data_IF_754057340636
#
_entry.id   IF_754057340636
#
_cell.length_a   1.000
_cell.length_b   1.000
_cell.length_c   1.000
_cell.angle_alpha   90.00
_cell.angle_beta   90.00
_cell.angle_gamma   90.00
#
_symmetry.space_group_name_H-M   'P 1'
#
loop_
_entity.id
_entity.type
_entity.pdbx_description
1 polymer ?
#
# COMPACT_ATOMS: atom_id res chain seq x y z
N UNK A 1 -26.18 -15.08 -1.91
CA UNK A 1 -26.35 -13.36 -1.08
C UNK A 1 -24.87 -12.93 -0.33
N UNK A 2 -24.67 -13.61 0.64
CA UNK A 2 -23.92 -13.54 1.87
C UNK A 2 -22.52 -13.15 0.85
N UNK A 3 -21.52 -14.23 -0.04
CA UNK A 3 -20.73 -14.40 -0.41
C UNK A 3 -20.43 -13.11 -2.01
N UNK A 4 -21.53 -12.90 -2.11
CA UNK A 4 -21.64 -11.98 -3.04
C UNK A 4 -21.39 -10.16 -2.48
N UNK A 5 -21.64 -9.88 -1.06
CA UNK A 5 -21.02 -8.85 -0.58
C UNK A 5 -19.70 -9.23 -0.06
N UNK A 6 -19.42 -9.92 0.37
CA UNK A 6 -18.03 -9.99 0.75
C UNK A 6 -17.07 -9.55 -0.90
N UNK A 7 -18.16 -10.29 -1.45
CA UNK A 7 -16.95 -9.96 -2.67
C UNK A 7 -16.98 -8.83 -3.01
N UNK A 8 -18.47 -7.75 -3.28
CA UNK A 8 -18.21 -6.76 -3.50
C UNK A 8 -17.37 -5.43 -2.37
N UNK A 9 -17.08 -6.15 -1.27
CA UNK A 9 -16.47 -5.42 0.08
C UNK A 9 -14.98 -5.24 -0.28
N UNK A 10 -14.55 -6.79 -0.77
CA UNK A 10 -12.87 -7.04 -1.54
C UNK A 10 -12.87 -6.29 -2.46
N UNK A 11 -13.83 -6.08 -3.51
CA UNK A 11 -13.80 -5.21 -4.67
C UNK A 11 -13.07 -4.12 -4.18
N UNK A 12 -14.64 -3.37 -3.61
CA UNK A 12 -14.15 -1.88 -3.64
C UNK A 12 -12.99 -1.47 -2.27
N UNK A 13 -12.69 -2.56 -1.33
CA UNK A 13 -11.92 -2.23 -0.37
C UNK A 13 -10.28 -2.41 -1.42
N UNK A 14 -10.02 -3.31 -2.52
CA UNK A 14 -8.76 -3.39 -3.64
C UNK A 14 -8.84 -1.86 -3.85
N UNK A 15 -9.98 -1.57 -4.76
CA UNK A 15 -10.17 -0.59 -5.85
C UNK A 15 -9.40 0.91 -4.86
N UNK A 16 -10.25 1.19 -3.73
CA UNK A 16 -9.66 2.59 -2.65
C UNK A 16 -8.48 1.97 -2.50
N UNK A 17 -8.30 0.88 -2.31
CA UNK A 17 -6.34 0.99 -2.00
C UNK A 17 -5.44 0.85 -3.36
N UNK A 18 -5.80 0.36 -4.42
CA UNK A 18 -5.06 0.74 -5.41
C UNK A 18 -5.04 1.93 -5.99
N UNK A 19 -6.14 3.11 -5.97
CA UNK A 19 -6.28 4.45 -5.88
C UNK A 19 -5.42 5.24 -4.52
N UNK A 20 -5.56 4.61 -3.50
CA UNK A 20 -4.83 5.23 -2.31
C UNK A 20 -2.84 5.03 -2.71
N UNK A 21 -2.96 4.16 -3.02
CA UNK A 21 -1.56 3.17 -3.60
C UNK A 21 -1.16 3.99 -4.64
N UNK A 22 -1.56 4.16 -5.79
CA UNK A 22 -1.21 5.08 -6.59
C UNK A 22 -0.58 6.53 -6.31
N UNK A 23 -2.10 6.83 -5.54
CA UNK A 23 -1.90 8.57 -5.63
C UNK A 23 -0.48 8.42 -4.32
N UNK A 24 -0.59 7.88 -3.54
CA UNK A 24 0.87 7.84 -2.64
C UNK A 24 2.25 7.97 -3.53
N UNK A 25 2.10 7.06 -4.34
CA UNK A 25 3.26 6.73 -5.31
C UNK A 25 3.92 7.96 -5.90
N UNK A 26 2.99 8.35 -6.62
CA UNK A 26 3.06 9.66 -7.45
C UNK A 26 3.15 11.02 -6.42
N UNK A 27 2.68 10.57 -5.45
CA UNK A 27 3.48 11.77 -4.67
C UNK A 27 4.38 11.77 -3.79
N UNK A 28 4.68 10.98 -3.49
CA UNK A 28 5.62 10.51 -2.37
C UNK A 28 6.80 11.04 -2.99
N UNK A 29 7.39 11.14 -4.61
CA UNK A 29 8.82 12.21 -4.65
C UNK A 29 8.42 13.52 -4.43
N UNK A 30 7.47 13.93 -4.78
CA UNK A 30 7.28 15.56 -4.35
C UNK A 30 7.22 15.79 -3.01
N UNK A 31 6.30 14.95 -1.98
CA UNK A 31 6.39 15.63 -1.07
C UNK A 31 7.69 15.34 -0.08
N UNK A 32 8.24 14.14 -0.38
CA UNK A 32 9.56 13.83 0.43
C UNK A 32 11.00 12.89 -0.62
N UNK A 33 11.41 14.57 -1.16
CA UNK A 33 12.41 14.56 -2.33
C UNK A 33 13.25 13.91 -1.30
N UNK A 34 13.72 13.95 -0.30
CA UNK A 34 14.65 13.62 0.51
C UNK A 34 14.44 11.82 0.80
N UNK A 35 13.93 11.55 0.92
CA UNK A 35 13.45 10.37 1.27
C UNK A 35 13.65 9.51 -0.08
N UNK A 36 13.11 10.32 -1.19
CA UNK A 36 12.90 9.48 -2.60
C UNK A 36 13.94 9.37 -3.19
N UNK A 37 15.63 10.27 -2.71
CA UNK A 37 16.48 10.17 -2.86
C UNK A 37 17.20 8.74 -2.00
N UNK A 38 16.99 9.15 -0.89
CA UNK A 38 17.39 7.85 -0.25
C UNK A 38 17.05 6.35 -0.76
N UNK A 39 16.45 6.37 -0.98
CA UNK A 39 15.43 4.98 -1.64
C UNK A 39 15.78 4.90 -3.19
N UNK A 40 16.99 5.54 -4.05
CA UNK A 40 17.31 5.45 -5.09
C UNK A 40 16.86 5.45 -6.16
N UNK A 41 15.83 6.62 -5.97
CA UNK A 41 14.81 7.45 -7.26
C UNK A 41 14.00 6.43 -7.80
N UNK A 42 13.27 5.51 -6.57
CA UNK A 42 11.96 4.34 -7.59
C UNK A 42 11.51 4.75 -8.22
N UNK A 43 10.94 4.09 -9.80
CA UNK A 43 10.11 4.28 -10.63
C UNK A 43 8.58 3.89 -9.68
N UNK A 44 7.85 5.00 -10.59
CA UNK A 44 6.43 5.39 -9.92
C UNK A 44 5.56 3.96 -10.41
N UNK A 45 5.85 3.87 -11.65
CA UNK A 45 4.79 2.52 -12.90
C UNK A 45 5.69 1.35 -12.47
N UNK A 46 7.26 1.35 -12.12
CA UNK A 46 8.16 0.33 -12.65
C UNK A 46 7.66 -0.76 -11.39
N UNK A 47 7.75 -2.38 -11.77
CA UNK A 47 7.73 -3.44 -10.83
C UNK A 47 8.63 -3.39 -9.46
N UNK A 48 9.88 -2.74 -10.05
CA UNK A 48 10.45 -2.41 -8.84
C UNK A 48 10.18 -1.52 -7.98
N UNK A 49 10.17 -0.40 -8.59
CA UNK A 49 9.53 0.94 -7.63
C UNK A 49 8.30 0.47 -6.81
N UNK A 50 7.45 -0.19 -7.57
CA UNK A 50 6.22 -0.30 -6.40
C UNK A 50 6.77 -1.36 -5.20
N UNK A 51 7.33 -2.55 -5.76
CA UNK A 51 8.09 -3.17 -4.66
C UNK A 51 8.65 -1.93 -3.88
N UNK A 52 9.60 -1.85 -3.69
CA UNK A 52 10.51 -0.75 -3.08
C UNK A 52 9.29 0.22 -2.21
N UNK A 53 8.21 1.32 -2.97
CA UNK A 53 7.05 1.56 -2.33
C UNK A 53 6.28 0.97 -1.20
N UNK A 54 6.13 -0.42 -1.53
CA UNK A 54 5.23 -1.62 -0.64
C UNK A 54 6.63 -1.65 0.42
N UNK A 55 7.62 -2.18 0.70
CA UNK A 55 8.62 -2.33 1.16
C UNK A 55 8.57 -0.97 2.68
N UNK A 56 8.55 0.04 1.91
CA UNK A 56 8.64 1.28 2.31
C UNK A 56 7.36 1.61 3.51
N UNK A 57 6.47 1.38 2.93
CA UNK A 57 4.38 1.34 4.16
C UNK A 57 4.67 -0.07 4.88
N UNK A 58 4.95 -1.20 4.38
CA UNK A 58 5.34 -2.21 4.89
C UNK A 58 6.47 -2.09 6.48
N UNK A 59 7.42 -0.76 6.45
CA UNK A 59 7.59 -0.26 7.16
C UNK A 59 9.28 -1.17 6.97
N UNK A 60 9.75 -2.03 6.24
CA UNK A 60 10.22 -3.21 5.68
C UNK A 60 11.84 -2.74 5.16
N UNK A 61 11.94 -1.18 4.80
CA UNK A 61 12.96 -0.49 4.26
C UNK A 61 14.30 -0.05 4.98
N UNK A 62 15.12 -0.74 5.16
CA UNK A 62 16.03 -0.11 6.13
C UNK A 62 16.94 0.55 5.32
N UNK A 63 16.77 1.52 4.22
CA UNK A 63 17.59 2.20 3.49
C UNK A 63 17.33 4.02 4.43
N UNK A 64 15.91 3.99 4.75
CA UNK A 64 15.63 4.69 5.07
C UNK A 64 15.49 5.52 6.85
N UNK A 65 15.80 6.38 7.57
CA UNK A 65 15.42 6.77 9.29
C UNK A 65 14.04 6.95 9.25
N UNK A 66 14.25 6.24 10.31
CA UNK A 66 12.31 5.97 11.00
C UNK A 66 11.83 6.87 11.40
N UNK A 67 12.82 8.30 11.88
CA UNK A 67 12.45 9.65 11.66
C UNK A 67 11.35 10.78 10.71
N UNK A 68 12.32 9.78 9.54
CA UNK A 68 11.70 10.84 7.88
C UNK A 68 10.36 9.65 7.94
N UNK A 69 10.50 8.56 7.91
CA UNK A 69 9.27 7.54 7.93
C UNK A 69 8.12 8.23 8.82
N UNK A 70 8.33 9.35 10.10
CA UNK A 70 7.35 9.74 10.58
C UNK A 70 6.63 10.37 10.19
N UNK A 71 6.80 11.20 9.36
CA UNK A 71 5.75 12.45 8.60
C UNK A 71 5.29 11.92 7.39
N UNK A 72 5.11 10.60 6.92
CA UNK A 72 4.58 9.25 6.01
C UNK A 72 3.47 8.53 6.54
N UNK A 73 3.42 8.51 8.18
CA UNK A 73 3.37 7.32 8.97
C UNK A 73 2.03 7.23 9.20
N UNK A 74 0.98 8.45 8.63
CA UNK A 74 -0.52 8.29 8.13
C UNK A 74 -0.81 7.72 6.75
N UNK A 75 -0.11 8.18 5.92
CA UNK A 75 -1.03 7.72 4.71
C UNK A 75 -0.62 6.11 4.50
N UNK A 76 0.71 5.65 5.39
CA UNK A 76 1.31 4.22 5.64
C UNK A 76 0.27 3.15 6.45
N UNK A 77 -0.19 3.53 7.49
CA UNK A 77 -0.78 3.46 8.23
C UNK A 77 -2.47 2.85 7.43
N UNK A 78 -2.81 3.90 6.91
CA UNK A 78 -4.03 3.92 5.87
C UNK A 78 -4.03 2.82 4.64
N UNK A 79 -2.77 2.70 3.89
CA UNK A 79 -2.86 2.04 3.34
C UNK A 79 -2.74 0.28 3.85
N UNK A 80 -1.64 0.20 4.86
CA UNK A 80 -1.78 -1.24 5.69
C UNK A 80 -3.20 -1.30 6.27
N UNK A 81 -3.89 -0.65 6.56
CA UNK A 81 -5.15 -1.13 7.12
C UNK A 81 -5.78 -1.44 5.66
N UNK A 82 -6.51 -0.75 4.47
CA UNK A 82 -6.75 -1.13 3.21
C UNK A 82 -6.06 -2.49 2.70
N UNK A 83 -5.19 -2.67 3.15
CA UNK A 83 -4.33 -4.31 2.55
C UNK A 83 -4.38 -5.51 3.47
N UNK A 84 -4.73 -4.85 4.81
CA UNK A 84 -5.48 -6.14 6.09
C UNK A 84 -6.83 -6.66 5.43
N UNK A 85 -7.68 -5.56 5.53
CA UNK A 85 -9.42 -5.38 4.99
C UNK A 85 -9.11 -6.42 3.65
N UNK A 86 -8.60 -5.69 2.65
CA UNK A 86 -8.03 -6.35 1.22
C UNK A 86 -8.23 -8.53 1.29
N UNK A 87 -6.96 -8.53 2.34
CA UNK A 87 -6.57 -9.69 2.84
C UNK A 87 -7.60 -10.78 3.37
N UNK A 88 -7.95 -10.08 4.23
CA UNK A 88 -9.05 -10.73 5.01
C UNK A 88 -10.15 -11.29 4.35
N UNK A 89 -10.95 -9.98 3.35
CA UNK A 89 -11.76 -10.68 2.95
C UNK A 89 -11.74 -11.39 1.42
N UNK A 90 -10.52 -11.75 1.09
CA UNK A 90 -10.04 -12.67 0.00
C UNK A 90 -9.77 -13.89 0.75
N UNK A 91 -9.37 -13.96 1.89
CA UNK A 91 -9.39 -15.17 2.55
C UNK A 91 -10.39 -15.90 3.32
N UNK A 92 -11.38 -14.65 3.25
CA UNK A 92 -12.98 -15.12 3.59
C UNK A 92 -13.88 -16.05 2.57
N UNK A 93 -13.27 -15.17 1.42
CA UNK A 93 -13.90 -15.81 0.52
C UNK A 93 -13.11 -17.17 0.02
N UNK A 94 -12.08 -17.32 -0.06
CA UNK A 94 -11.25 -18.68 0.04
C UNK A 94 -11.70 -19.89 0.68
N UNK A 95 -12.15 -19.47 1.97
CA UNK A 95 -12.31 -20.31 3.01
C UNK A 95 -14.36 -20.78 2.89
N UNK A 96 -14.71 -20.08 1.58
CA UNK A 96 -16.32 -20.47 1.54
C UNK A 96 -16.09 -21.27 0.42
N UNK A 97 -15.62 -21.03 -0.48
CA UNK A 97 -15.52 -21.64 -1.85
C UNK A 97 -14.14 -23.24 -1.71
N UNK A 98 -14.12 -22.94 -0.93
CA UNK A 98 -12.87 -24.66 -1.09
C UNK A 98 -13.31 -25.30 -0.24
#
# INVERSE_FOLDING_TARGET
>A
MMINIVFLVAFVSVFFYLIKFFRFTRRFPQLYPALWRHLGCPESLGLHGQATYLTVVLGLEKRVPLHALHQVRGEMAAIRVLLVIAVVAFASVALMTG
#
